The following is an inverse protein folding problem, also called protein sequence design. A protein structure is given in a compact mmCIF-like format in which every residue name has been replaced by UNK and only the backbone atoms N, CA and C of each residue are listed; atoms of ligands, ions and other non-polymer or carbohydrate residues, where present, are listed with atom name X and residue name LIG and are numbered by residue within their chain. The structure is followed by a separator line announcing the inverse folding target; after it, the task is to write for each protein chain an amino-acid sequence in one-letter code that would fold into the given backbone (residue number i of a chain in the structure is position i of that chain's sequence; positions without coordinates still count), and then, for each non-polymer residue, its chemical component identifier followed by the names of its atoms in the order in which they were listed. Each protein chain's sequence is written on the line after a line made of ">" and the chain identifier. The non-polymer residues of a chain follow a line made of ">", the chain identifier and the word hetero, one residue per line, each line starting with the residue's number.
data_IF_415557978365
#
_entry.id   IF_415557978365
#
_cell.length_a   1.000
_cell.length_b   1.000
_cell.length_c   1.000
_cell.angle_alpha   90.00
_cell.angle_beta   90.00
_cell.angle_gamma   90.00
#
_symmetry.space_group_name_H-M   'P 1'
#
loop_
_entity.id
_entity.type
_entity.pdbx_description
1 polymer ?
#
# COMPACT_ATOMS: atom_id res chain seq x y z
N UNK A 1 11.89 18.66 7.70
CA UNK A 1 11.84 17.36 7.16
C UNK A 1 12.23 17.57 5.77
N UNK A 2 13.58 16.37 5.57
CA UNK A 2 14.29 17.13 4.51
C UNK A 2 13.05 16.82 3.25
N UNK A 3 13.28 17.55 2.52
CA UNK A 3 13.09 17.33 0.57
C UNK A 3 12.74 15.89 0.06
N UNK A 4 13.97 15.29 0.36
CA UNK A 4 13.63 14.03 0.17
C UNK A 4 12.61 13.29 0.71
N UNK A 5 12.71 13.35 2.42
CA UNK A 5 11.77 12.48 3.15
C UNK A 5 10.05 13.35 2.81
N UNK A 6 10.27 14.36 2.40
CA UNK A 6 8.64 15.10 2.26
C UNK A 6 8.19 14.35 0.86
N UNK A 7 9.28 13.92 -0.27
CA UNK A 7 8.52 13.22 -1.41
C UNK A 7 8.13 12.12 -1.31
N UNK A 8 8.81 11.41 -0.73
CA UNK A 8 8.72 9.47 -0.37
C UNK A 8 7.33 10.09 0.49
N UNK A 9 7.02 10.71 1.49
CA UNK A 9 5.78 10.59 2.43
C UNK A 9 4.49 10.94 1.18
N UNK A 10 4.95 12.26 0.62
CA UNK A 10 4.01 12.45 -0.24
C UNK A 10 3.35 11.12 -1.30
N UNK A 11 4.45 10.46 -1.83
CA UNK A 11 4.63 8.94 -2.64
C UNK A 11 3.32 8.36 -1.66
N UNK A 12 3.94 8.02 -0.80
CA UNK A 12 3.07 6.56 -0.18
C UNK A 12 1.72 7.04 0.35
N UNK A 13 1.50 8.15 0.87
CA UNK A 13 0.08 8.41 0.84
C UNK A 13 -1.07 8.24 -0.63
N UNK A 14 -0.12 9.05 -1.60
CA UNK A 14 -0.87 8.49 -3.00
C UNK A 14 -0.84 7.39 -2.67
N UNK A 15 0.12 6.44 -2.82
CA UNK A 15 0.02 4.74 -2.64
C UNK A 15 -1.15 4.50 -2.10
N UNK A 16 -1.40 4.95 -0.66
CA UNK A 16 -2.57 4.57 0.22
C UNK A 16 -3.67 4.89 -0.15
N UNK A 17 -3.74 6.00 -1.00
CA UNK A 17 -4.96 6.14 -1.63
C UNK A 17 -5.62 5.28 -2.97
N UNK A 18 -4.84 4.91 -3.55
CA UNK A 18 -4.74 3.48 -4.59
C UNK A 18 -5.00 2.36 -4.11
N UNK A 19 -4.37 2.04 -2.89
CA UNK A 19 -4.57 0.78 -2.54
C UNK A 19 -5.92 0.59 -1.77
N UNK A 20 -6.37 1.44 -1.10
CA UNK A 20 -7.76 1.87 -0.88
C UNK A 20 -8.79 1.87 -1.93
N UNK A 21 -8.76 1.82 -3.13
CA UNK A 21 -9.71 2.36 -3.84
C UNK A 21 -9.26 0.75 -4.96
N UNK A 22 -8.48 -0.06 -4.59
CA UNK A 22 -8.21 -1.19 -5.54
C UNK A 22 -8.99 -2.62 -4.21
N UNK A 23 -8.35 -1.98 -2.84
CA UNK A 23 -9.40 -3.06 -1.78
C UNK A 23 -10.52 -2.85 -2.12
N UNK A 24 -11.20 -1.40 -2.13
CA UNK A 24 -12.62 -1.01 -2.01
C UNK A 24 -13.19 -1.99 -3.23
N UNK A 25 -12.38 -1.82 -4.64
CA UNK A 25 -12.90 -2.48 -5.99
C UNK A 25 -13.05 -4.07 -5.84
N UNK A 26 -12.04 -4.60 -5.32
CA UNK A 26 -11.64 -6.10 -5.06
C UNK A 26 -13.05 -6.67 -4.16
N UNK A 27 -13.18 -5.99 -2.97
CA UNK A 27 -14.25 -6.13 -2.39
C UNK A 27 -16.00 -6.35 -2.28
N UNK A 28 -15.62 -5.51 -3.71
CA UNK A 28 -17.22 -5.25 -4.22
C UNK A 28 -17.42 -5.80 -5.33
N UNK A 29 -16.46 -6.52 -6.07
CA UNK A 29 -16.82 -7.15 -7.31
C UNK A 29 -16.56 -8.82 -6.72
N UNK A 30 -16.00 -9.27 -5.30
CA UNK A 30 -15.61 -10.36 -4.44
C UNK A 30 -14.25 -10.86 -5.60
N UNK A 31 -13.54 -10.31 -6.23
CA UNK A 31 -12.50 -10.71 -6.85
C UNK A 31 -11.00 -11.24 -5.90
N UNK A 32 -10.86 -12.55 -6.28
CA UNK A 32 -9.65 -12.71 -5.56
C UNK A 32 -8.88 -13.74 -6.88
N UNK A 33 -7.44 -13.12 -6.87
CA UNK A 33 -6.70 -13.95 -8.39
C UNK A 33 -5.73 -14.10 -7.77
N UNK A 34 -5.08 -15.43 -7.87
CA UNK A 34 -3.45 -15.10 -7.62
C UNK A 34 -2.60 -14.81 -9.16
N UNK A 35 -1.46 -13.63 -8.49
CA UNK A 35 -0.76 -13.26 -9.39
C UNK A 35 0.92 -13.66 -9.42
N UNK A 36 1.33 -14.02 -10.17
CA UNK A 36 3.01 -14.51 -10.18
C UNK A 36 3.51 -13.48 -10.52
N UNK A 37 4.74 -13.69 -9.17
CA UNK A 37 5.69 -12.18 -8.93
C UNK A 37 6.70 -13.00 -8.59
N UNK A 38 7.53 -13.68 -10.09
CA UNK A 38 8.85 -13.52 -9.86
C UNK A 38 8.64 -15.69 -9.68
N UNK A 39 8.89 -16.07 -8.45
CA UNK A 39 8.98 -17.23 -8.38
C UNK A 39 7.85 -17.31 -7.67
N UNK A 40 6.82 -16.83 -6.76
CA UNK A 40 5.92 -16.64 -5.85
C UNK A 40 4.95 -16.47 -6.46
N UNK A 41 3.75 -16.98 -5.99
CA UNK A 41 1.81 -16.97 -6.60
C UNK A 41 2.15 -15.97 -5.01
N UNK A 42 1.37 -14.94 -5.41
CA UNK A 42 0.86 -13.59 -4.47
C UNK A 42 -1.22 -13.75 -4.63
N UNK A 43 -1.46 -13.75 -3.39
CA UNK A 43 -2.93 -13.79 -3.95
C UNK A 43 -3.49 -12.39 -3.68
N UNK A 44 -4.04 -12.03 -5.12
CA UNK A 44 -4.14 -10.40 -4.66
C UNK A 44 -6.14 -10.51 -4.17
N UNK A 45 -6.13 -10.03 -3.17
CA UNK A 45 -7.43 -9.54 -2.35
C UNK A 45 -7.72 -8.49 -1.77
N UNK A 46 -8.70 -8.12 -0.61
CA UNK A 46 -8.73 -6.69 -0.32
C UNK A 46 -7.99 -7.20 0.86
N UNK A 47 -7.74 -7.93 1.38
CA UNK A 47 -6.78 -7.99 2.32
C UNK A 47 -5.19 -7.76 2.13
N UNK A 48 -4.87 -8.07 1.19
CA UNK A 48 -3.34 -7.84 0.42
C UNK A 48 -3.21 -6.20 0.54
N UNK A 49 -4.41 -5.67 0.03
CA UNK A 49 -4.08 -4.01 -0.30
C UNK A 49 -4.27 -3.61 1.40
N UNK A 50 -4.84 -4.32 2.12
CA UNK A 50 -5.16 -3.58 3.40
C UNK A 50 -3.76 -3.63 3.93
N UNK A 51 -2.76 -5.06 4.03
CA UNK A 51 -1.64 -5.01 4.96
C UNK A 51 -1.01 -3.77 3.72
N UNK A 52 -0.52 -3.78 2.71
CA UNK A 52 0.30 -2.79 2.23
C UNK A 52 -0.34 -1.35 2.71
N UNK A 53 -1.31 -0.83 3.03
CA UNK A 53 -1.88 0.15 3.50
C UNK A 53 -1.32 0.24 5.19
N UNK A 54 -1.31 -0.61 5.51
CA UNK A 54 -0.73 -0.68 7.09
C UNK A 54 0.70 -0.38 6.92
N UNK A 55 1.33 -1.23 6.30
CA UNK A 55 2.68 -0.80 5.79
C UNK A 55 3.01 0.69 5.49
N UNK A 56 2.83 0.96 4.13
CA UNK A 56 2.86 2.43 4.06
C UNK A 56 2.61 3.31 4.95
N UNK A 57 1.64 3.05 5.92
CA UNK A 57 1.22 4.12 7.01
C UNK A 57 2.50 4.24 7.93
N UNK A 58 2.89 3.02 8.51
CA UNK A 58 4.06 2.98 9.54
C UNK A 58 5.48 2.85 8.95
N UNK A 59 5.42 3.61 7.67
CA UNK A 59 6.66 3.91 7.04
C UNK A 59 6.60 5.70 6.82
N UNK A 60 5.18 6.14 6.70
CA UNK A 60 5.24 7.25 7.06
C UNK A 60 4.90 7.41 8.16
N UNK A 61 4.86 7.09 9.69
CA UNK A 61 5.28 7.55 10.72
C UNK A 61 6.34 7.09 10.78
N UNK A 62 7.33 6.44 10.50
CA UNK A 62 8.81 6.80 10.95
C UNK A 62 9.37 7.75 10.18
N UNK A 63 8.96 8.26 9.16
CA UNK A 63 9.45 8.97 8.48
C UNK A 63 9.21 10.37 8.85
N UNK A 64 8.52 10.57 9.43
CA UNK A 64 7.78 11.75 10.29
C UNK A 64 8.27 11.88 11.49
N UNK A 65 8.98 10.93 12.68
CA UNK A 65 9.96 10.60 13.57
C UNK A 65 11.03 12.29 13.38
N UNK A 66 11.35 12.86 14.08
CA UNK A 66 12.57 13.96 14.68
C UNK A 66 13.41 13.18 14.96
N UNK A 67 14.37 13.23 14.38
CA UNK A 67 15.85 13.03 14.57
C UNK A 67 16.25 12.96 15.93
#
# INVERSE_FOLDING_TARGET
>A
MSDCKRRVVKFLEKEIKTYMALSLFLSKKGIKEHVRVGERKVLISPAFYKDRMKEAKRLIFELRKPD
#
